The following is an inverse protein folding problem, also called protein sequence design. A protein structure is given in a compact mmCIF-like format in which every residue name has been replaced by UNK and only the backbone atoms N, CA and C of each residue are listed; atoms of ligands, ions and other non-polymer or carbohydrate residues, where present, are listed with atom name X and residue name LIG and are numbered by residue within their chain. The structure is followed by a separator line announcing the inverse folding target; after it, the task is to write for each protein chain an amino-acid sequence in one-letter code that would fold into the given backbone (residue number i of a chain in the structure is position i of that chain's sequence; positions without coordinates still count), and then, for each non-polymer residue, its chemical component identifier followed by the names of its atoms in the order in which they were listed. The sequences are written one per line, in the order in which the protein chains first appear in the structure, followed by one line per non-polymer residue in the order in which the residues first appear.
data_IF_864813582078
#
_entry.id   IF_864813582078
#
_cell.length_a   1.000
_cell.length_b   1.000
_cell.length_c   1.000
_cell.angle_alpha   90.00
_cell.angle_beta   90.00
_cell.angle_gamma   90.00
#
_symmetry.space_group_name_H-M   'P 1'
#
loop_
_entity.id
_entity.type
_entity.pdbx_description
1 polymer ?
#
# COMPACT_ATOMS: atom_id res chain seq x y z
N UNK A 1 8.60 -27.92 -10.60
CA UNK A 1 7.92 -26.30 -10.45
C UNK A 1 6.78 -26.68 -9.04
N UNK A 2 7.07 -26.08 -7.84
CA UNK A 2 5.53 -26.12 -6.93
C UNK A 2 4.89 -25.10 -7.97
N UNK A 3 3.60 -25.72 -7.56
CA UNK A 3 2.28 -25.00 -8.45
C UNK A 3 1.87 -24.02 -7.11
N UNK A 4 1.82 -22.88 -7.17
CA UNK A 4 1.19 -21.83 -6.97
C UNK A 4 -0.45 -21.75 -6.76
N UNK A 5 -0.42 -22.50 -5.46
CA UNK A 5 -2.26 -22.72 -5.22
C UNK A 5 -2.44 -21.44 -5.20
N UNK A 6 -4.48 -21.39 -5.56
CA UNK A 6 -5.07 -19.79 -5.58
C UNK A 6 -4.82 -19.15 -4.28
N UNK A 7 -4.48 -17.99 -4.26
CA UNK A 7 -5.03 -17.14 -2.66
C UNK A 7 -6.24 -17.06 -2.65
N UNK A 8 -6.75 -18.65 -1.77
CA UNK A 8 -8.25 -17.92 -1.37
C UNK A 8 -8.55 -16.71 -0.20
N UNK A 9 -9.53 -16.10 -0.66
CA UNK A 9 -9.69 -14.61 0.66
C UNK A 9 -9.90 -15.25 2.02
N UNK A 10 -9.57 -15.39 2.92
CA UNK A 10 -8.96 -15.92 4.57
C UNK A 10 -10.99 -15.59 5.10
N UNK A 11 -11.21 -16.77 4.99
CA UNK A 11 -12.80 -16.83 6.07
C UNK A 11 -12.81 -16.74 7.34
N UNK A 12 -13.43 -15.62 7.77
CA UNK A 12 -13.42 -15.19 9.51
C UNK A 12 -13.19 -16.27 10.44
N UNK A 13 -12.07 -16.23 11.08
CA UNK A 13 -11.86 -16.96 11.85
C UNK A 13 -10.56 -17.52 11.24
N UNK A 14 -9.45 -17.67 9.96
CA UNK A 14 -8.53 -18.07 9.70
C UNK A 14 -7.29 -16.98 9.78
N UNK A 15 -6.26 -17.83 10.59
CA UNK A 15 -5.41 -16.83 10.84
C UNK A 15 -4.19 -17.82 9.92
N UNK A 16 -2.67 -16.58 9.67
CA UNK A 16 -1.73 -17.70 8.88
C UNK A 16 -0.83 -18.61 10.16
N UNK A 17 -0.30 -20.01 9.73
CA UNK A 17 0.26 -20.51 10.29
C UNK A 17 1.22 -20.15 11.78
N UNK A 18 0.82 -20.27 12.82
CA UNK A 18 1.82 -19.80 13.63
C UNK A 18 1.29 -18.27 13.85
N UNK A 19 0.41 -17.51 13.60
CA UNK A 19 0.21 -16.25 13.15
C UNK A 19 1.51 -15.24 12.73
N UNK A 20 2.24 -15.92 12.00
CA UNK A 20 3.47 -15.91 10.90
C UNK A 20 3.11 -15.44 9.51
N UNK A 21 3.54 -14.51 8.94
CA UNK A 21 3.74 -14.80 7.20
C UNK A 21 4.60 -15.27 6.87
N UNK A 22 4.75 -16.14 5.61
CA UNK A 22 5.67 -16.86 5.00
C UNK A 22 6.69 -15.87 4.19
N UNK A 23 7.80 -16.30 4.50
CA UNK A 23 8.94 -16.13 3.30
C UNK A 23 9.84 -14.91 3.85
N UNK A 24 9.81 -14.66 4.87
CA UNK A 24 11.25 -13.82 5.19
C UNK A 24 11.78 -14.33 7.12
N UNK A 25 12.90 -14.10 6.99
CA UNK A 25 13.35 -14.37 8.82
C UNK A 25 12.89 -13.01 8.96
N UNK A 26 13.17 -11.90 8.43
CA UNK A 26 13.00 -9.83 9.35
C UNK A 26 11.38 -9.61 9.76
N UNK A 27 11.40 -9.57 11.26
CA UNK A 27 10.46 -9.11 11.48
C UNK A 27 9.39 -8.02 11.02
N UNK A 28 10.66 -7.05 10.68
CA UNK A 28 10.09 -5.65 9.64
C UNK A 28 10.46 -6.13 8.29
N UNK A 29 9.48 -5.15 7.07
CA UNK A 29 10.36 -5.19 6.03
C UNK A 29 10.02 -3.67 5.43
N UNK A 30 11.07 -2.89 4.89
CA UNK A 30 10.73 -1.37 4.38
C UNK A 30 10.86 -1.57 3.00
N UNK A 31 9.68 -0.63 2.44
CA UNK A 31 9.57 -0.36 1.13
C UNK A 31 10.87 0.58 0.69
N UNK A 32 11.26 0.52 -0.71
CA UNK A 32 12.42 1.45 -1.13
C UNK A 32 12.17 2.34 -1.91
N UNK A 33 10.84 2.39 -1.92
CA UNK A 33 10.02 3.49 -2.66
C UNK A 33 10.11 4.57 -1.69
N UNK A 34 10.26 5.75 -1.88
CA UNK A 34 10.35 7.32 -1.20
C UNK A 34 8.96 7.97 -1.22
N UNK A 35 7.72 7.39 -0.32
CA UNK A 35 6.70 7.50 -0.29
C UNK A 35 6.59 9.23 0.16
N UNK A 36 7.48 9.91 1.21
CA UNK A 36 7.83 10.90 1.09
C UNK A 36 7.81 11.87 0.18
N UNK A 37 8.91 11.90 -0.98
CA UNK A 37 8.84 12.58 -1.98
C UNK A 37 7.38 12.34 -3.02
N UNK A 38 6.97 11.17 -3.22
CA UNK A 38 6.07 11.17 -3.68
C UNK A 38 4.72 11.88 -3.15
N UNK A 39 4.54 12.04 -1.98
CA UNK A 39 3.44 12.70 -1.28
C UNK A 39 3.65 13.93 -1.05
N UNK A 40 4.82 14.38 -1.17
CA UNK A 40 4.98 16.40 -1.85
C UNK A 40 4.81 16.52 -3.02
N UNK A 41 5.30 15.67 -4.16
CA UNK A 41 4.82 15.62 -5.54
C UNK A 41 3.82 15.35 -5.78
N UNK A 42 3.00 14.86 -5.03
CA UNK A 42 1.39 14.90 -6.08
C UNK A 42 0.63 15.89 -4.61
N UNK A 43 0.92 16.31 -3.95
CA UNK A 43 0.06 17.07 -2.91
C UNK A 43 0.28 18.59 -3.55
N UNK A 44 1.39 18.84 -4.38
CA UNK A 44 2.26 20.13 -5.13
C UNK A 44 1.41 20.01 -6.50
N UNK A 45 0.73 18.60 -7.17
CA UNK A 45 -0.18 18.58 -8.32
C UNK A 45 -1.55 19.08 -7.99
N UNK A 46 -1.83 18.90 -6.90
CA UNK A 46 -3.42 18.67 -6.57
C UNK A 46 -3.48 19.91 -5.89
N UNK A 47 -2.95 20.85 -5.88
CA UNK A 47 -3.11 22.09 -5.38
C UNK A 47 -3.29 22.50 -3.73
N UNK A 48 -3.72 23.63 -3.39
CA UNK A 48 -4.18 23.68 -1.84
C UNK A 48 -5.25 23.50 -1.28
N UNK A 49 -5.62 22.75 -0.62
CA UNK A 49 -7.18 22.62 -0.08
C UNK A 49 -7.82 20.94 -0.46
N UNK A 50 -7.24 20.06 -1.57
CA UNK A 50 -7.84 18.92 -2.01
C UNK A 50 -7.88 17.55 -0.99
N UNK A 51 -6.48 17.13 -0.69
CA UNK A 51 -6.22 15.99 0.34
C UNK A 51 -4.91 16.14 1.06
N UNK A 52 -4.92 15.84 2.19
CA UNK A 52 -3.38 15.57 2.70
C UNK A 52 -3.13 13.72 2.98
N UNK A 53 -1.73 13.94 2.07
CA UNK A 53 -1.33 12.92 1.66
C UNK A 53 0.07 12.63 2.40
N UNK A 54 -0.22 11.76 3.59
CA UNK A 54 1.24 11.51 4.36
C UNK A 54 1.45 9.88 4.12
N UNK A 55 2.93 9.91 4.45
CA UNK A 55 3.33 8.23 4.82
C UNK A 55 3.40 7.85 5.82
N UNK A 56 2.70 6.89 6.01
CA UNK A 56 2.44 5.83 7.24
C UNK A 56 3.39 4.83 7.69
N UNK A 57 3.75 5.22 8.57
CA UNK A 57 5.21 4.02 9.27
C UNK A 57 4.29 2.46 9.82
N UNK A 58 3.22 2.71 10.06
CA UNK A 58 2.34 1.65 10.64
C UNK A 58 0.82 1.18 9.83
N UNK A 59 0.73 -0.38 8.85
CA UNK A 59 0.44 -0.52 8.09
C UNK A 59 -0.94 -1.54 8.63
N UNK A 60 -0.82 -1.68 9.62
CA UNK A 60 -1.87 -2.57 11.08
C UNK A 60 -1.02 -3.67 11.05
N UNK A 61 -2.26 -4.77 11.50
CA UNK A 61 -1.53 -6.24 12.05
C UNK A 61 -2.87 -7.03 11.32
N UNK A 62 -4.06 -6.46 9.90
CA UNK A 62 -4.57 -7.37 10.08
C UNK A 62 -4.71 -7.66 8.27
N UNK A 63 -5.24 -7.89 7.37
CA UNK A 63 -4.75 -8.37 6.23
C UNK A 63 -4.19 -7.80 5.15
N UNK A 64 -4.76 -6.12 5.18
CA UNK A 64 -3.69 -5.23 4.45
C UNK A 64 -2.08 -5.49 4.59
N UNK A 65 -1.69 -5.35 5.77
CA UNK A 65 -0.68 -5.48 6.37
C UNK A 65 0.04 -6.22 5.87
N UNK A 66 -0.58 -7.98 6.04
CA UNK A 66 -0.13 -9.28 5.87
C UNK A 66 -0.44 -9.25 4.15
N UNK A 67 -0.76 -8.49 3.50
CA UNK A 67 -0.81 -8.89 2.15
C UNK A 67 0.37 -8.12 1.41
N UNK A 68 0.37 -6.57 1.97
CA UNK A 68 1.58 -5.53 2.04
C UNK A 68 3.33 -6.12 2.02
N UNK A 69 2.89 -6.96 3.68
CA UNK A 69 4.23 -7.39 4.02
C UNK A 69 4.72 -8.61 2.49
N UNK A 70 3.71 -9.55 2.08
CA UNK A 70 4.05 -10.85 1.80
C UNK A 70 4.79 -10.34 0.31
N UNK A 71 3.98 -8.95 -0.13
CA UNK A 71 4.63 -7.90 -0.94
C UNK A 71 6.28 -7.43 -1.37
N UNK A 72 6.29 -7.21 -0.26
CA UNK A 72 7.68 -6.73 0.29
C UNK A 72 8.68 -7.90 0.27
N UNK A 73 8.60 -9.24 0.83
CA UNK A 73 8.83 -10.26 1.04
C UNK A 73 9.46 -10.81 -0.37
N UNK A 74 8.69 -10.02 -1.52
CA UNK A 74 8.85 -10.91 -3.12
C UNK A 74 10.37 -9.57 -3.52
N UNK A 75 9.49 -8.31 -3.12
CA UNK A 75 10.43 -7.26 -4.45
C UNK A 75 9.91 -6.10 -3.16
N UNK A 76 10.96 -5.41 -2.31
CA UNK A 76 10.91 -4.24 -1.54
C UNK A 76 11.11 -2.84 -2.69
N UNK A 77 11.64 -3.25 -4.31
CA UNK A 77 11.75 -2.04 -4.76
C UNK A 77 10.71 -1.98 -5.61
N UNK A 78 9.67 -2.72 -5.43
CA UNK A 78 8.65 -2.79 -6.39
C UNK A 78 7.38 -2.73 -5.32
N UNK A 79 7.42 -2.75 -4.19
CA UNK A 79 6.22 -2.57 -3.74
C UNK A 79 5.79 -1.53 -2.72
N UNK A 80 4.67 -0.68 -3.17
CA UNK A 80 4.35 0.48 -1.88
C UNK A 80 2.38 -0.24 -1.57
N UNK A 81 2.24 0.27 -0.14
CA UNK A 81 1.41 0.00 0.39
C UNK A 81 0.52 1.76 0.03
N UNK A 82 -0.77 2.06 -0.33
CA UNK A 82 -2.07 2.89 0.05
C UNK A 82 -2.81 2.61 1.00
N UNK A 83 -2.95 3.39 1.89
CA UNK A 83 -4.19 3.42 2.84
C UNK A 83 -5.49 4.58 2.11
N UNK A 84 -6.44 4.07 2.47
CA UNK A 84 -7.59 5.09 1.45
C UNK A 84 -8.77 5.27 2.35
N UNK A 85 -8.89 6.54 2.88
CA UNK A 85 -9.92 6.92 3.44
C UNK A 85 -11.08 6.37 3.29
N UNK A 86 -12.56 6.40 4.02
CA UNK A 86 -13.99 6.25 3.41
C UNK A 86 -13.83 7.06 2.78
N UNK A 87 -15.10 7.30 1.44
CA UNK A 87 -15.47 7.98 1.20
C UNK A 87 -16.61 8.45 1.48
N UNK A 88 -16.48 9.80 1.58
CA UNK A 88 -17.49 11.36 2.09
C UNK A 88 -17.54 12.39 1.58
N UNK A 89 -18.11 13.40 1.70
CA UNK A 89 -18.28 14.78 0.98
C UNK A 89 -16.96 15.14 0.63
N UNK A 90 -15.82 15.13 1.79
CA UNK A 90 -14.40 15.69 1.36
C UNK A 90 -13.56 14.97 0.43
N UNK A 91 -13.81 13.37 0.34
CA UNK A 91 -13.08 12.37 0.05
C UNK A 91 -14.07 11.26 -1.49
N UNK A 92 -14.47 12.69 -2.30
CA UNK A 92 -14.81 11.80 -3.44
C UNK A 92 -14.14 10.73 -4.21
N UNK A 93 -14.79 9.64 -4.66
CA UNK A 93 -14.52 8.62 -5.56
C UNK A 93 -13.35 8.70 -6.56
N UNK A 94 -13.69 10.11 -7.38
CA UNK A 94 -13.42 10.83 -8.31
C UNK A 94 -12.07 11.46 -7.90
N UNK A 95 -12.41 12.27 -6.75
CA UNK A 95 -11.02 12.61 -6.15
C UNK A 95 -10.50 11.75 -6.11
N UNK A 96 -10.36 10.69 -5.13
CA UNK A 96 -9.53 9.50 -4.31
C UNK A 96 -8.60 8.68 -5.77
N UNK A 97 -9.66 8.49 -6.82
CA UNK A 97 -8.98 8.05 -7.96
C UNK A 97 -8.29 8.45 -8.80
N UNK A 98 -8.43 9.86 -8.68
CA UNK A 98 -7.11 11.16 -9.51
C UNK A 98 -6.26 11.01 -8.65
N UNK A 99 -6.60 11.07 -7.42
CA UNK A 99 -4.99 11.41 -6.40
C UNK A 99 -3.77 9.52 -6.33
N UNK A 100 -5.07 8.37 -6.90
CA UNK A 100 -4.28 7.23 -6.70
C UNK A 100 -3.38 7.19 -7.81
N UNK A 101 -3.90 7.90 -9.40
CA UNK A 101 -3.39 7.54 -10.77
C UNK A 101 -2.65 8.37 -10.74
N UNK A 102 -2.32 9.90 -9.82
CA UNK A 102 -1.49 10.63 -9.68
C UNK A 102 -0.03 10.18 -9.41
N UNK A 103 -0.18 9.26 -8.17
CA UNK A 103 0.41 8.62 -7.17
C UNK A 103 1.30 7.39 -7.83
N UNK A 104 0.54 6.52 -8.98
CA UNK A 104 1.13 5.45 -9.62
C UNK A 104 2.09 6.32 -10.94
N UNK A 105 1.68 7.58 -11.35
CA UNK A 105 2.32 8.36 -12.91
C UNK A 105 3.84 8.44 -11.72
N UNK A 106 3.50 9.27 -10.75
CA UNK A 106 4.58 9.74 -9.71
C UNK A 106 5.81 8.65 -9.88
N UNK A 107 5.15 7.27 -9.51
CA UNK A 107 6.44 6.02 -8.98
C UNK A 107 6.86 5.60 -10.59
N UNK A 108 6.09 5.97 -11.88
CA UNK A 108 6.31 5.53 -13.02
C UNK A 108 7.38 6.59 -13.51
N UNK A 109 7.59 7.35 -13.03
CA UNK A 109 8.28 8.88 -13.33
C UNK A 109 7.70 9.71 -14.71
N UNK A 110 6.02 9.44 -14.78
CA UNK A 110 5.47 9.90 -15.79
C UNK A 110 4.61 11.09 -15.54
N UNK A 111 4.41 11.51 -14.26
CA UNK A 111 3.89 12.56 -13.65
C UNK A 111 3.89 13.99 -13.77
#
# INVERSE_FOLDING_TARGET
MPQSTPVEAPRPGCVPRDNRCPGTKSPVLRSNINCQDIAKRVEKQLGCGALHIKQSEDPGRYLCAFSYYISLSHDVSRTLFIHIPPFDEECSLETLTMVVQLIIMCILGIA
#
